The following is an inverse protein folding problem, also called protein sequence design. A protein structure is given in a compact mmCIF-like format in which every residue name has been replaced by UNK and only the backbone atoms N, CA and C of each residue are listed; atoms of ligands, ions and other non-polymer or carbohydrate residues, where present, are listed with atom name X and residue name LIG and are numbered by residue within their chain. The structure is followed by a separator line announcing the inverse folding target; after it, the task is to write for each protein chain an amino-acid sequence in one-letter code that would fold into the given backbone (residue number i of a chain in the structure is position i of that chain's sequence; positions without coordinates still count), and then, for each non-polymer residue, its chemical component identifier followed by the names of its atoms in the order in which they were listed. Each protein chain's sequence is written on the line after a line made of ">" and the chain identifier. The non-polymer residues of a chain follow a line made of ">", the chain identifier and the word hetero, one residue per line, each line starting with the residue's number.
data_IF_549277827893
#
_entry.id   IF_549277827893
#
_cell.length_a   1.000
_cell.length_b   1.000
_cell.length_c   1.000
_cell.angle_alpha   90.00
_cell.angle_beta   90.00
_cell.angle_gamma   90.00
#
_symmetry.space_group_name_H-M   'P 1'
#
loop_
_entity.id
_entity.type
_entity.pdbx_description
1 polymer ?
#
# COMPACT_ATOMS: atom_id res chain seq x y z
N UNK A 1 6.79 -8.08 19.81
CA UNK A 1 5.58 -7.30 18.62
C UNK A 1 6.53 -6.41 18.56
N UNK A 2 6.46 -6.04 17.44
CA UNK A 2 7.30 -4.43 17.09
C UNK A 2 6.17 -3.57 16.97
N UNK A 3 6.07 -2.63 17.46
CA UNK A 3 5.10 -1.13 17.31
C UNK A 3 5.23 -0.87 16.07
N UNK A 4 4.55 -0.98 14.91
CA UNK A 4 5.23 -0.07 13.49
C UNK A 4 5.56 1.35 14.11
N UNK A 5 4.52 2.08 14.44
CA UNK A 5 4.76 3.64 14.83
C UNK A 5 6.22 3.92 15.40
N UNK A 6 6.96 2.91 16.09
CA UNK A 6 8.21 3.11 16.52
C UNK A 6 9.64 1.85 15.78
N UNK A 7 8.88 1.37 15.13
CA UNK A 7 10.00 0.80 13.81
C UNK A 7 10.67 1.60 12.81
N UNK A 8 9.44 2.40 12.11
CA UNK A 8 9.63 3.28 11.46
C UNK A 8 10.18 4.98 11.72
N UNK A 9 10.20 5.64 13.06
CA UNK A 9 10.70 6.91 13.22
C UNK A 9 11.84 7.01 13.65
N UNK A 10 13.07 6.24 13.27
CA UNK A 10 14.05 6.37 13.31
C UNK A 10 14.69 6.31 12.42
N UNK A 11 14.45 6.78 10.65
CA UNK A 11 14.94 6.88 9.73
C UNK A 11 16.01 8.03 9.40
N UNK A 12 17.24 7.55 9.28
CA UNK A 12 18.21 8.69 8.78
C UNK A 12 18.73 7.86 7.04
N UNK A 13 18.17 7.86 6.30
CA UNK A 13 18.66 7.06 4.85
C UNK A 13 20.59 7.77 4.93
N UNK A 14 20.81 8.20 5.70
CA UNK A 14 21.90 8.64 5.82
C UNK A 14 23.03 7.85 5.95
N UNK A 15 24.34 7.96 4.93
CA UNK A 15 25.53 6.79 4.77
C UNK A 15 25.50 5.60 5.11
N UNK A 16 24.25 4.81 4.37
CA UNK A 16 24.05 3.70 4.18
C UNK A 16 25.15 3.35 3.38
N UNK A 17 25.59 1.91 3.73
CA UNK A 17 26.97 1.50 2.77
C UNK A 17 26.14 0.59 1.86
N UNK A 18 27.11 0.88 0.25
CA UNK A 18 26.24 -0.09 -0.64
C UNK A 18 26.31 -1.55 -1.11
N UNK A 19 27.19 -2.21 0.00
CA UNK A 19 27.06 -3.46 0.33
C UNK A 19 26.34 -4.33 1.69
N UNK A 20 25.23 -3.36 2.22
CA UNK A 20 24.60 -3.15 3.25
C UNK A 20 23.49 -5.07 2.83
N UNK A 21 23.39 -5.92 3.92
CA UNK A 21 22.50 -6.70 3.84
C UNK A 21 21.14 -6.33 4.37
N UNK A 22 20.09 -6.76 3.63
CA UNK A 22 18.75 -6.36 3.92
C UNK A 22 18.13 -7.12 4.94
N UNK A 23 17.94 -6.53 6.22
CA UNK A 23 17.67 -7.42 7.37
C UNK A 23 15.37 -7.08 7.24
N UNK A 24 15.18 -8.44 7.37
CA UNK A 24 13.54 -8.35 6.84
C UNK A 24 13.15 -9.21 7.84
N UNK A 25 12.05 -8.34 8.98
CA UNK A 25 11.07 -8.56 9.64
C UNK A 25 9.93 -9.59 9.36
N UNK A 26 9.43 -9.97 10.69
CA UNK A 26 8.09 -11.05 10.23
C UNK A 26 7.24 -10.04 9.98
N UNK A 27 5.62 -10.47 9.44
CA UNK A 27 4.87 -9.72 9.35
C UNK A 27 4.60 -9.26 10.67
N UNK A 28 4.28 -7.60 10.53
CA UNK A 28 3.50 -7.26 11.65
C UNK A 28 2.23 -6.48 11.16
N UNK A 29 1.07 -6.96 12.50
CA UNK A 29 -0.08 -6.42 12.15
C UNK A 29 -0.44 -4.85 12.88
N UNK A 30 -1.11 -4.48 11.39
CA UNK A 30 -1.42 -3.05 11.31
C UNK A 30 -2.63 -2.68 11.78
N UNK A 31 -3.71 -2.97 11.06
CA UNK A 31 -5.35 -2.78 11.04
C UNK A 31 -5.96 -3.53 10.34
N UNK A 32 -7.46 -3.46 10.93
CA UNK A 32 -8.62 -4.10 10.73
C UNK A 32 -9.32 -3.29 9.77
N UNK A 33 -9.80 -3.72 8.21
CA UNK A 33 -10.85 -3.43 7.43
C UNK A 33 -11.62 -3.90 7.24
N UNK A 34 -13.08 -3.26 7.05
CA UNK A 34 -13.92 -4.17 6.66
C UNK A 34 -14.65 -3.37 5.42
N UNK A 35 -14.38 -4.33 4.10
CA UNK A 35 -14.77 -4.56 3.09
C UNK A 35 -16.32 -4.73 2.83
N UNK A 36 -16.92 -3.58 1.78
CA UNK A 36 -18.24 -4.45 1.60
C UNK A 36 -18.94 -3.88 0.24
N UNK A 37 -17.73 -3.79 -0.79
CA UNK A 37 -18.19 -3.72 -1.91
C UNK A 37 -17.97 -4.70 -2.88
N UNK A 38 -16.95 -5.91 -2.45
CA UNK A 38 -16.42 -6.59 -2.55
C UNK A 38 -14.95 -6.73 -3.62
N UNK A 39 -14.43 -5.38 -3.54
CA UNK A 39 -13.36 -5.01 -4.12
C UNK A 39 -12.76 -4.42 -3.30
N UNK A 40 -11.18 -4.30 -3.85
CA UNK A 40 -9.98 -3.39 -2.93
C UNK A 40 -9.18 -3.29 -4.02
N UNK A 41 -8.90 -1.59 -4.09
CA UNK A 41 -8.00 -1.95 -4.99
C UNK A 41 -6.59 -1.05 -4.22
N UNK A 42 -5.18 -1.50 -5.32
CA UNK A 42 -4.15 -0.37 -5.28
C UNK A 42 -3.58 0.47 -6.24
N UNK A 43 -3.34 1.61 -5.82
CA UNK A 43 -2.94 2.59 -6.51
C UNK A 43 -2.14 3.71 -6.03
N UNK A 44 -1.39 4.14 -7.01
CA UNK A 44 -0.92 5.82 -6.26
C UNK A 44 -2.16 6.86 -5.88
N UNK A 45 -2.26 7.35 -5.51
CA UNK A 45 -3.51 8.45 -5.08
C UNK A 45 -3.98 9.25 -6.11
N UNK A 46 -3.06 9.69 -6.93
CA UNK A 46 -3.53 10.62 -8.00
C UNK A 46 -4.25 9.97 -9.29
N UNK A 47 -4.05 7.99 -9.30
CA UNK A 47 -4.18 7.62 -9.99
C UNK A 47 -5.93 7.19 -9.30
N UNK A 48 -5.98 7.28 -8.76
CA UNK A 48 -7.39 6.61 -8.20
C UNK A 48 -8.46 7.42 -8.91
N UNK A 49 -9.59 6.91 -9.40
CA UNK A 49 -10.10 5.36 -8.75
C UNK A 49 -9.55 4.24 -9.90
N UNK A 50 -8.45 4.64 -10.45
CA UNK A 50 -7.83 3.75 -11.29
C UNK A 50 -6.99 2.96 -10.98
N UNK A 51 -6.56 1.74 -10.45
CA UNK A 51 -5.90 1.35 -9.82
C UNK A 51 -5.95 -0.43 -10.50
N UNK A 52 -5.00 -1.17 -9.58
CA UNK A 52 -5.21 -2.45 -9.36
C UNK A 52 -6.11 -3.09 -8.57
N UNK A 53 -7.47 -3.62 -9.30
CA UNK A 53 -8.59 -4.00 -8.69
C UNK A 53 -8.02 -5.68 -8.23
N UNK A 54 -8.77 -5.84 -7.37
CA UNK A 54 -9.03 -7.08 -6.61
C UNK A 54 -10.35 -7.58 -5.99
N UNK A 55 -11.08 -8.56 -6.98
CA UNK A 55 -12.50 -9.27 -6.78
C UNK A 55 -12.30 -9.74 -5.24
N UNK A 56 -12.86 -9.91 -4.59
CA UNK A 56 -12.47 -10.02 -3.12
C UNK A 56 -14.07 -10.37 -1.88
N UNK A 57 -13.92 -11.38 -1.39
CA UNK A 57 -15.61 -11.41 -0.57
C UNK A 57 -15.65 -9.96 0.10
N UNK A 58 -17.05 -10.38 0.43
CA UNK A 58 -17.02 -8.53 1.71
C UNK A 58 -16.88 -9.80 2.93
N UNK A 59 -16.28 -8.72 4.15
CA UNK A 59 -15.39 -9.14 5.16
C UNK A 59 -14.90 -8.14 6.24
N UNK A 60 -14.30 -8.64 6.86
CA UNK A 60 -13.26 -8.74 7.78
C UNK A 60 -12.16 -8.91 7.25
N UNK A 61 -11.09 -7.91 6.71
CA UNK A 61 -9.52 -7.98 6.38
C UNK A 61 -8.71 -7.31 7.49
N UNK A 62 -7.54 -7.79 7.77
CA UNK A 62 -6.20 -7.24 7.58
C UNK A 62 -5.16 -6.68 7.32
N UNK A 63 -4.46 -5.99 7.68
CA UNK A 63 -3.68 -5.10 6.70
C UNK A 63 -2.64 -5.93 7.71
N UNK A 64 -1.47 -6.57 7.02
CA UNK A 64 -0.16 -7.08 7.60
C UNK A 64 1.01 -6.21 7.19
N UNK A 65 2.27 -5.51 7.55
CA UNK A 65 3.20 -4.93 7.11
C UNK A 65 4.58 -6.14 7.28
N UNK A 66 5.29 -5.86 6.50
CA UNK A 66 6.92 -6.56 6.32
C UNK A 66 7.72 -5.33 6.32
N UNK A 67 8.70 -4.80 7.10
CA UNK A 67 9.96 -4.13 7.01
C UNK A 67 11.01 -4.69 6.72
N UNK A 68 12.36 -4.15 5.94
CA UNK A 68 13.47 -4.13 5.70
C UNK A 68 13.99 -3.54 6.31
N UNK A 69 15.50 -3.40 6.69
CA UNK A 69 16.48 -2.66 7.41
C UNK A 69 17.65 -2.79 6.79
N UNK A 70 18.26 -1.34 6.37
CA UNK A 70 19.39 -1.77 5.79
C UNK A 70 20.43 -0.60 6.94
N UNK A 71 20.56 -1.28 7.68
CA UNK A 71 20.93 -0.33 8.72
C UNK A 71 20.41 0.44 9.46
N UNK A 72 20.67 1.45 9.20
CA UNK A 72 19.77 3.01 9.46
C UNK A 72 18.43 3.36 8.92
N UNK A 73 18.56 2.40 7.79
CA UNK A 73 17.33 3.05 7.00
C UNK A 73 16.63 2.02 7.31
N UNK A 74 15.43 2.06 7.82
CA UNK A 74 14.30 0.97 7.53
C UNK A 74 12.98 1.59 6.43
N UNK A 75 12.45 0.78 5.89
CA UNK A 75 11.34 0.95 4.85
C UNK A 75 10.13 -0.36 5.04
N UNK A 76 9.17 -0.25 4.47
CA UNK A 76 8.25 -0.75 3.88
C UNK A 76 8.36 -1.35 3.17
N UNK A 77 8.82 -3.11 3.03
CA UNK A 77 9.42 -3.80 1.84
C UNK A 77 7.54 -4.27 1.06
N UNK A 78 6.76 -5.18 1.72
CA UNK A 78 5.63 -5.57 1.50
C UNK A 78 4.48 -4.95 2.92
N UNK A 79 3.23 -4.74 1.52
CA UNK A 79 2.04 -4.48 2.35
C UNK A 79 1.29 -5.61 1.97
N UNK A 80 0.94 -6.37 2.91
CA UNK A 80 -0.47 -7.71 2.96
C UNK A 80 -1.60 -7.31 3.36
N UNK A 81 -2.97 -7.43 2.37
CA UNK A 81 -4.10 -7.13 2.82
C UNK A 81 -5.15 -8.86 2.78
N UNK A 82 -5.39 -9.27 3.64
CA UNK A 82 -5.78 -10.30 4.22
C UNK A 82 -7.14 -10.67 4.46
N UNK A 83 -8.40 -11.42 4.20
CA UNK A 83 -9.18 -11.51 4.74
C UNK A 83 -8.79 -12.40 6.15
N UNK A 84 -9.56 -11.83 7.13
CA UNK A 84 -9.25 -11.81 8.80
C UNK A 84 -9.42 -13.35 8.90
N UNK A 85 -8.16 -13.72 9.71
CA UNK A 85 -8.64 -15.81 9.53
C UNK A 85 -8.03 -17.04 8.74
N UNK A 86 -7.67 -16.00 7.55
CA UNK A 86 -7.40 -17.12 6.72
C UNK A 86 -5.64 -17.15 6.73
N UNK A 87 -5.24 -18.44 5.78
CA UNK A 87 -3.61 -18.91 6.12
C UNK A 87 -3.44 -18.90 4.42
N UNK A 88 -3.16 -17.34 3.58
CA UNK A 88 -2.80 -17.41 2.42
C UNK A 88 -1.61 -17.85 1.99
N UNK A 89 -1.64 -18.14 0.95
CA UNK A 89 -0.42 -18.70 0.27
C UNK A 89 -0.33 -17.14 -1.20
N UNK A 90 0.75 -16.91 -1.07
CA UNK A 90 0.76 -16.31 -2.85
C UNK A 90 0.83 -16.89 -3.78
N UNK A 91 0.07 -16.29 -4.84
CA UNK A 91 -0.31 -16.87 -5.70
C UNK A 91 0.18 -15.87 -7.13
N UNK A 92 -0.71 -15.65 -7.71
CA UNK A 92 -0.12 -15.33 -9.48
C UNK A 92 0.19 -13.46 -9.35
N UNK A 93 0.86 -13.30 -9.97
CA UNK A 93 1.08 -11.58 -10.06
C UNK A 93 -0.43 -10.96 -10.91
N UNK A 94 -0.67 -10.36 -10.49
CA UNK A 94 -1.87 -9.65 -11.07
C UNK A 94 -1.61 -8.19 -11.79
N UNK A 95 -0.44 -7.48 -11.77
CA UNK A 95 -0.14 -6.49 -12.23
C UNK A 95 1.23 -5.50 -11.78
N UNK A 96 1.20 -4.51 -12.47
CA UNK A 96 2.16 -3.37 -11.13
C UNK A 96 1.27 -2.21 -11.18
N UNK A 97 1.75 -1.19 -10.02
CA UNK A 97 1.34 -0.40 -9.17
C UNK A 97 2.34 0.46 -10.03
N UNK A 98 2.14 1.92 -10.06
CA UNK A 98 3.27 2.96 -10.46
C UNK A 98 3.22 3.97 -9.03
N UNK A 99 4.43 4.29 -8.57
CA UNK A 99 4.46 5.78 -7.82
C UNK A 99 5.54 6.67 -8.32
N UNK A 100 5.07 8.18 -8.42
CA UNK A 100 6.06 8.94 -8.31
C UNK A 100 6.04 9.91 -7.10
N UNK A 101 5.19 9.67 -5.94
CA UNK A 101 4.82 10.59 -5.00
C UNK A 101 5.92 9.15 -3.73
N UNK A 102 6.03 8.29 -4.37
CA UNK A 102 6.51 7.31 -3.40
C UNK A 102 6.06 6.74 -2.36
N UNK A 103 4.52 6.20 -2.61
CA UNK A 103 3.37 6.08 -1.66
C UNK A 103 2.14 5.49 -2.65
N UNK A 104 1.93 4.32 -2.34
CA UNK A 104 0.66 3.57 -2.98
C UNK A 104 -0.46 3.47 -1.66
N UNK A 105 -2.00 3.40 -2.07
CA UNK A 105 -2.77 3.70 -1.45
C UNK A 105 -3.97 2.53 -1.48
N UNK A 106 -4.45 1.72 -0.64
CA UNK A 106 -5.45 0.80 -0.36
C UNK A 106 -7.09 1.33 -0.53
N UNK A 107 -7.83 1.14 -1.21
CA UNK A 107 -9.32 1.99 -1.02
C UNK A 107 -10.33 0.66 -1.93
N UNK A 108 -11.24 0.96 -1.11
CA UNK A 108 -12.72 0.47 -2.14
C UNK A 108 -12.87 1.23 -3.27
N UNK A 109 -12.66 0.95 -4.49
CA UNK A 109 -12.58 1.62 -5.72
C UNK A 109 -14.28 2.49 -5.99
N UNK A 110 -15.25 1.03 -5.67
CA UNK A 110 -16.28 1.72 -6.25
C UNK A 110 -16.94 2.39 -4.90
N UNK A 111 -16.71 2.67 -3.82
CA UNK A 111 -17.10 3.91 -3.02
C UNK A 111 -16.44 4.80 -3.48
N UNK A 112 -15.19 5.29 -4.01
CA UNK A 112 -14.61 6.09 -4.61
C UNK A 112 -15.10 6.83 -5.90
N UNK A 113 -15.37 5.63 -6.66
CA UNK A 113 -16.28 5.94 -8.03
C UNK A 113 -17.90 6.82 -7.67
N UNK A 114 -18.00 6.33 -6.77
CA UNK A 114 -19.61 6.90 -6.55
C UNK A 114 -19.91 8.39 -5.58
N UNK A 115 -18.08 8.67 -4.86
CA UNK A 115 -18.14 10.23 -4.56
C UNK A 115 -17.52 10.83 -5.98
N UNK A 116 -16.81 10.65 -6.66
CA UNK A 116 -16.52 11.05 -7.76
C UNK A 116 -17.85 11.57 -9.16
N UNK A 117 -18.46 10.51 -9.37
CA UNK A 117 -20.10 10.35 -10.01
C UNK A 117 -20.55 11.31 -9.40
N UNK A 118 -20.93 11.47 -7.81
CA UNK A 118 -22.38 12.39 -7.43
C UNK A 118 -21.08 13.85 -6.80
N UNK A 119 -20.29 14.17 -7.40
CA UNK A 119 -19.77 15.92 -7.44
C UNK A 119 -18.11 15.72 -7.46
N UNK A 120 -18.20 16.00 -8.49
CA UNK A 120 -16.66 15.64 -8.96
C UNK A 120 -15.37 16.88 -8.88
N UNK A 121 -16.12 18.19 -8.54
CA UNK A 121 -15.81 19.28 -7.70
C UNK A 121 -14.83 19.35 -6.79
N UNK A 122 -16.30 18.52 -5.66
CA UNK A 122 -15.81 17.97 -4.34
C UNK A 122 -14.56 16.95 -4.49
N UNK A 123 -14.64 16.16 -5.15
CA UNK A 123 -13.47 15.12 -5.06
C UNK A 123 -12.36 15.82 -5.42
N UNK A 124 -12.38 16.31 -6.56
CA UNK A 124 -10.92 17.21 -6.98
C UNK A 124 -10.11 18.06 -5.71
N UNK A 125 -11.47 18.94 -4.92
CA UNK A 125 -11.04 19.47 -3.80
C UNK A 125 -10.16 18.23 -2.49
N UNK A 126 -10.95 17.78 -2.94
CA UNK A 126 -10.94 16.50 -1.35
C UNK A 126 -9.15 15.63 -1.65
N UNK A 127 -9.32 15.35 -3.44
CA UNK A 127 -8.24 14.38 -3.37
C UNK A 127 -6.46 15.15 -3.43
N UNK A 128 -6.96 16.86 -3.75
CA UNK A 128 -5.62 17.73 -3.58
C UNK A 128 -5.30 18.30 -2.36
N UNK A 129 -6.36 17.80 -1.18
CA UNK A 129 -6.15 18.20 -0.23
C UNK A 129 -5.00 17.07 0.73
N UNK A 130 -5.31 15.53 0.08
CA UNK A 130 -4.91 14.90 0.80
C UNK A 130 -3.77 14.20 0.31
N UNK A 131 -3.32 14.15 -1.25
CA UNK A 131 -2.58 14.19 -2.26
C UNK A 131 -1.10 14.59 -1.08
N UNK A 132 -0.93 15.86 -0.35
CA UNK A 132 -0.11 16.20 0.20
C UNK A 132 0.01 16.02 1.78
N UNK A 133 -0.50 15.01 2.36
CA UNK A 133 -0.71 15.10 3.77
C UNK A 133 0.63 13.94 3.77
N UNK A 134 0.76 13.70 4.68
CA UNK A 134 1.70 12.39 5.39
C UNK A 134 0.72 10.96 5.64
N UNK A 135 1.33 10.64 5.91
CA UNK A 135 0.87 8.56 6.17
C UNK A 135 -0.33 8.74 7.02
N UNK A 136 -1.42 7.77 6.96
CA UNK A 136 -2.34 7.94 7.57
C UNK A 136 -3.66 7.06 6.86
N UNK A 137 -4.56 7.02 7.62
CA UNK A 137 -6.14 6.77 7.00
C UNK A 137 -6.77 7.96 7.10
N UNK A 138 -7.14 8.09 5.47
CA UNK A 138 -7.89 9.48 5.21
C UNK A 138 -9.28 8.64 5.20
N UNK A 139 -10.56 10.12 5.45
CA UNK A 139 -12.02 9.13 5.52
C UNK A 139 -12.81 10.80 4.80
N UNK A 140 -13.63 10.31 3.95
CA UNK A 140 -14.53 11.23 3.43
C UNK A 140 -16.07 10.61 3.70
N UNK A 141 -16.46 11.60 4.06
CA UNK A 141 -17.86 11.24 4.51
C UNK A 141 -18.75 12.07 3.32
N UNK A 142 -19.51 11.47 2.55
CA UNK A 142 -20.45 12.08 1.24
C UNK A 142 -21.67 12.47 2.35
N UNK A 143 -22.42 13.50 1.83
CA UNK A 143 -23.79 13.72 2.05
C UNK A 143 -24.67 12.80 2.35
N UNK A 144 -24.79 12.02 1.22
CA UNK A 144 -26.19 11.34 1.06
C UNK A 144 -26.05 10.32 1.62
N UNK A 145 -24.89 9.42 1.96
CA UNK A 145 -25.02 7.96 2.79
C UNK A 145 -23.81 7.69 3.73
N UNK A 146 -23.26 8.92 4.03
CA UNK A 146 -22.38 8.26 5.72
C UNK A 146 -21.73 7.65 5.24
N UNK A 147 -21.37 7.35 4.60
CA UNK A 147 -20.07 6.20 3.82
C UNK A 147 -18.66 6.36 4.06
N UNK A 148 -18.08 6.20 5.18
CA UNK A 148 -16.27 6.62 5.40
C UNK A 148 -16.14 5.80 4.27
N UNK A 149 -15.35 6.44 3.44
CA UNK A 149 -14.21 6.00 2.41
C UNK A 149 -12.85 6.43 2.90
N UNK A 150 -12.54 4.78 3.14
CA UNK A 150 -10.98 4.79 3.36
C UNK A 150 -10.14 4.89 2.54
N UNK A 151 -9.25 5.61 2.58
CA UNK A 151 -7.51 5.13 2.14
C UNK A 151 -6.50 4.83 3.01
N UNK A 152 -6.04 3.70 2.73
CA UNK A 152 -4.86 3.37 3.68
C UNK A 152 -3.76 3.85 2.34
N UNK A 153 -2.24 4.73 3.10
CA UNK A 153 -1.72 5.05 2.49
C UNK A 153 -0.22 4.55 3.19
N UNK A 154 0.72 3.87 2.58
CA UNK A 154 2.25 3.49 2.76
C UNK A 154 2.72 4.15 1.95
N UNK A 155 4.09 4.01 2.01
CA UNK A 155 5.40 4.28 1.66
C UNK A 155 5.99 3.22 0.36
N UNK A 156 6.41 3.55 -0.23
CA UNK A 156 6.60 2.58 -1.54
C UNK A 156 8.11 2.88 -1.84
N UNK A 157 8.89 1.46 -1.14
CA UNK A 157 9.98 1.43 -1.31
C UNK A 157 10.97 2.32 -1.42
N UNK A 158 11.74 2.36 -2.22
CA UNK A 158 12.92 3.55 -2.22
C UNK A 158 12.47 4.66 -3.00
N UNK A 159 11.23 5.06 -3.20
CA UNK A 159 10.70 6.36 -3.77
C UNK A 159 9.86 6.31 -5.16
N UNK A 160 10.14 6.05 -6.13
CA UNK A 160 9.23 6.15 -7.50
C UNK A 160 9.74 4.59 -8.16
N UNK A 161 8.93 4.54 -8.69
CA UNK A 161 9.25 2.57 -9.58
C UNK A 161 7.92 2.33 -9.48
N UNK A 162 7.63 0.50 -10.54
CA UNK A 162 6.94 0.15 -10.29
C UNK A 162 7.06 -1.26 -9.36
N UNK A 163 5.80 -1.39 -8.68
CA UNK A 163 5.59 -2.53 -7.82
C UNK A 163 4.64 -3.35 -7.84
N UNK A 164 5.20 -4.97 -7.93
CA UNK A 164 4.34 -5.86 -7.96
C UNK A 164 3.25 -6.38 -6.91
N UNK A 165 2.50 -6.39 -8.03
CA UNK A 165 0.66 -6.88 -7.26
C UNK A 165 0.67 -8.09 -7.30
N UNK A 166 0.47 -9.12 -6.09
CA UNK A 166 0.02 -10.96 -6.20
C UNK A 166 -1.30 -11.01 -5.68
N UNK A 167 -1.70 -12.01 -6.07
CA UNK A 167 -2.69 -12.48 -5.47
C UNK A 167 -2.39 -13.39 -3.60
N UNK A 168 -3.71 -13.18 -3.33
CA UNK A 168 -3.26 -14.00 -2.17
C UNK A 168 -4.59 -15.52 -1.41
N UNK A 169 -3.74 -16.80 -1.61
CA UNK A 169 -5.34 -17.65 -2.17
C UNK A 169 -5.18 -18.73 -0.73
N UNK A 170 -6.07 -18.93 -0.59
CA UNK A 170 -6.46 -20.10 0.22
C UNK A 170 -7.25 -21.25 -0.46
N UNK A 171 -6.80 -22.16 -0.69
CA UNK A 171 -7.13 -23.33 -1.88
C UNK A 171 -7.42 -22.50 -3.39
N UNK A 172 -8.75 -22.66 -4.01
CA UNK A 172 -8.88 -21.92 -5.05
C UNK A 172 -9.10 -20.39 -4.78
N UNK A 173 -9.71 -19.78 -3.45
CA UNK A 173 -9.85 -18.60 -3.48
C UNK A 173 -9.65 -17.36 -3.13
N UNK A 174 -9.58 -16.79 -3.68
CA UNK A 174 -9.02 -14.95 -3.34
C UNK A 174 -9.27 -14.66 -2.46
N UNK A 175 -8.30 -14.45 -1.41
CA UNK A 175 -8.74 -14.07 -0.05
C UNK A 175 -7.73 -12.98 0.46
N UNK A 176 -7.39 -12.36 -0.79
CA UNK A 176 -6.46 -11.06 -0.21
C UNK A 176 -5.39 -10.26 -1.90
N UNK A 177 -5.05 -9.69 -1.13
CA UNK A 177 -3.11 -9.42 -1.85
C UNK A 177 -2.63 -8.96 -1.57
N UNK A 178 -0.88 -9.06 -1.81
CA UNK A 178 -0.27 -8.75 -1.48
C UNK A 178 0.73 -7.52 -2.71
N UNK A 179 1.50 -6.12 -1.72
CA UNK A 179 1.98 -5.50 -2.63
C UNK A 179 3.45 -5.68 -2.25
N UNK A 180 4.53 -5.92 -3.00
CA UNK A 180 5.70 -5.65 -2.80
C UNK A 180 6.94 -4.65 -3.56
N UNK A 181 7.37 -3.95 -2.48
CA UNK A 181 8.16 -2.61 -2.95
C UNK A 181 9.43 -3.05 -3.10
N UNK A 182 10.11 -3.85 -1.81
CA UNK A 182 11.45 -4.05 -2.32
C UNK A 182 11.56 -6.21 -2.25
N UNK A 183 12.26 -5.96 -3.04
CA UNK A 183 12.46 -8.13 -2.73
C UNK A 183 13.14 -8.35 -1.96
N UNK A 184 13.32 -9.54 -1.46
CA UNK A 184 14.11 -10.26 -0.14
C UNK A 184 15.31 -10.28 -0.53
N UNK A 185 15.92 -9.93 -2.11
CA UNK A 185 17.06 -9.51 -2.47
C UNK A 185 17.64 -8.40 -3.01
N UNK A 186 16.88 -7.60 -3.10
CA UNK A 186 17.13 -6.05 -3.45
C UNK A 186 18.10 -5.66 -2.74
N UNK A 187 19.45 -4.80 -3.08
CA UNK A 187 20.51 -4.33 -2.46
C UNK A 187 19.44 -2.80 -2.25
N UNK A 188 20.50 -2.02 -1.27
CA UNK A 188 20.04 -0.41 -0.90
C UNK A 188 20.09 0.26 -2.41
N UNK A 189 19.13 0.97 -2.83
CA UNK A 189 19.74 1.92 -4.38
C UNK A 189 20.06 3.10 -3.73
N UNK A 190 20.89 3.99 -4.60
CA UNK A 190 20.78 5.14 -3.78
C UNK A 190 20.49 5.87 -5.01
N UNK A 191 20.18 7.14 -4.84
CA UNK A 191 19.46 8.26 -6.24
C UNK A 191 20.29 8.32 -6.89
N UNK A 192 21.58 8.54 -6.86
CA UNK A 192 22.97 8.71 -7.94
C UNK A 192 23.04 7.49 -8.66
N UNK A 193 22.70 5.85 -8.79
CA UNK A 193 22.83 5.03 -9.20
C UNK A 193 21.08 4.95 -10.01
N UNK A 194 20.31 6.18 -9.89
CA UNK A 194 19.17 5.90 -11.14
C UNK A 194 18.93 6.89 -11.85
N UNK A 195 20.01 8.13 -11.74
CA UNK A 195 19.82 9.43 -11.93
C UNK A 195 20.91 9.08 -13.66
N UNK A 196 21.89 8.23 -13.60
CA UNK A 196 22.92 7.82 -14.82
C UNK A 196 22.11 7.14 -16.07
N UNK A 197 21.39 6.18 -15.69
CA UNK A 197 20.67 5.51 -16.36
C UNK A 197 20.04 6.05 -17.24
N UNK A 198 19.28 7.07 -17.05
CA UNK A 198 18.58 8.00 -18.40
C UNK A 198 19.38 8.87 -19.35
#
# INVERSE_FOLDING_TARGET
>A
MVELSKYFWDRSGENVPRDVVPEFTEWMFYKTHRVTTGKMAVSEMNEAPDGITVQIENGIYEFYIRGVAYENDKRISRVRFVKKGSSPVLGEKIGETYSDLAQNSFYEPDLLLNFFNEDDEKYQDWIEDIMFSYEGVFYVTTHEEKKDIKFYRFEAGFGDGEFDVYKLKEDEHTVGFEIEFIKDDEPYIFWEDVVQEE
#
